data_IF_304840456110
#
_entry.id   IF_304840456110
#
_cell.length_a   1.000
_cell.length_b   1.000
_cell.length_c   1.000
_cell.angle_alpha   90.00
_cell.angle_beta   90.00
_cell.angle_gamma   90.00
#
_symmetry.space_group_name_H-M   'P 1'
#
loop_
_entity.id
_entity.type
_entity.pdbx_description
1 polymer ?
#
# COMPACT_ATOMS: atom_id res chain seq x y z
N UNK A 1 -6.36 22.75 -15.55
CA UNK A 1 -5.74 20.67 -15.62
C UNK A 1 -6.71 20.34 -14.44
N UNK A 2 -7.15 19.24 -14.56
CA UNK A 2 -7.70 17.75 -14.08
C UNK A 2 -7.12 17.96 -12.60
N UNK A 3 -7.30 17.62 -11.38
CA UNK A 3 -6.39 17.63 -9.89
C UNK A 3 -6.33 16.37 -10.34
N UNK A 4 -5.42 15.52 -10.11
CA UNK A 4 -4.39 14.25 -9.85
C UNK A 4 -5.26 13.42 -8.54
N UNK A 5 -5.84 12.32 -8.51
CA UNK A 5 -6.35 11.25 -7.56
C UNK A 5 -5.37 10.18 -7.41
N UNK A 6 -5.03 10.16 -6.25
CA UNK A 6 -4.46 8.75 -6.02
C UNK A 6 -5.11 7.51 -4.95
N UNK A 7 -5.32 6.25 -5.76
CA UNK A 7 -5.45 5.39 -4.52
C UNK A 7 -4.59 5.41 -3.55
N UNK A 8 -5.32 5.01 -2.35
CA UNK A 8 -4.53 4.79 -1.05
C UNK A 8 -4.20 3.41 -0.94
N UNK A 9 -3.09 2.66 -0.38
CA UNK A 9 -3.06 1.31 0.01
C UNK A 9 -2.03 0.70 0.84
N UNK A 10 -2.47 0.45 2.04
CA UNK A 10 -1.55 0.08 3.55
C UNK A 10 -1.61 -1.41 3.36
N UNK A 11 -0.21 -1.58 3.99
CA UNK A 11 0.49 -3.19 4.02
C UNK A 11 0.50 -3.44 5.44
N UNK A 12 0.69 -4.86 5.62
CA UNK A 12 1.16 -5.22 6.67
C UNK A 12 1.22 -6.59 6.83
N UNK A 13 2.46 -7.25 7.38
CA UNK A 13 2.12 -8.15 7.70
C UNK A 13 1.73 -9.06 8.70
N UNK A 14 1.63 -10.20 8.69
CA UNK A 14 0.45 -10.78 10.02
C UNK A 14 1.16 -10.37 11.84
N UNK A 15 2.12 -11.00 11.80
CA UNK A 15 3.04 -10.48 12.99
C UNK A 15 3.52 -9.38 13.75
N UNK A 16 3.58 -8.32 12.55
CA UNK A 16 3.69 -6.94 13.13
C UNK A 16 3.09 -6.10 13.39
N UNK A 17 3.43 -5.21 14.12
CA UNK A 17 2.55 -4.05 15.08
C UNK A 17 1.43 -3.46 14.03
N UNK A 18 0.61 -3.92 13.93
CA UNK A 18 -0.93 -3.46 12.61
C UNK A 18 -1.22 -1.90 13.34
N UNK A 19 -1.15 -1.97 14.00
CA UNK A 19 -2.26 -0.77 15.05
C UNK A 19 -1.34 0.85 14.55
N UNK A 20 0.38 0.65 14.25
CA UNK A 20 0.64 1.69 13.46
C UNK A 20 0.07 1.99 11.99
N UNK A 21 -0.62 1.38 11.10
CA UNK A 21 -1.15 1.49 10.08
C UNK A 21 -2.54 3.09 10.77
N UNK A 22 -3.00 3.04 11.66
CA UNK A 22 -4.04 3.97 11.65
C UNK A 22 -3.34 5.39 11.62
N UNK A 23 -2.17 5.40 12.06
CA UNK A 23 -1.57 6.57 12.52
C UNK A 23 -0.24 7.30 11.02
N UNK A 24 0.03 6.03 10.42
CA UNK A 24 0.42 5.87 8.55
C UNK A 24 -0.80 6.79 7.66
N UNK A 25 -2.01 6.01 8.03
CA UNK A 25 -3.14 6.79 7.56
C UNK A 25 -3.47 7.81 7.73
N UNK A 26 -3.59 8.30 8.68
CA UNK A 26 -3.78 9.95 8.87
C UNK A 26 -2.52 10.50 8.37
N UNK A 27 -1.50 10.27 8.78
CA UNK A 27 -0.04 11.07 8.05
C UNK A 27 -0.43 11.23 5.99
N UNK A 28 -0.44 9.95 5.82
CA UNK A 28 -1.06 10.28 3.98
C UNK A 28 -2.02 10.77 3.70
N UNK A 29 -3.28 10.79 4.21
CA UNK A 29 -4.44 11.26 3.76
C UNK A 29 -3.82 13.09 3.92
N UNK A 30 -2.88 12.99 4.76
CA UNK A 30 -2.60 14.68 5.37
C UNK A 30 -1.70 14.73 4.43
N UNK A 31 -0.41 14.29 3.99
CA UNK A 31 0.33 14.53 2.93
C UNK A 31 -0.41 14.69 1.85
N UNK A 32 -1.04 13.94 0.64
CA UNK A 32 -1.47 14.24 -0.47
C UNK A 32 -2.30 15.29 -0.96
N UNK A 33 -3.54 15.69 0.62
CA UNK A 33 -3.75 17.05 0.65
C UNK A 33 -3.25 18.01 0.80
N UNK A 34 -2.32 18.22 1.43
CA UNK A 34 -1.54 19.40 2.05
C UNK A 34 -0.87 19.57 0.23
N UNK A 35 -0.42 18.95 -0.31
CA UNK A 35 0.02 18.54 -1.68
C UNK A 35 -0.36 18.86 -2.71
N UNK A 36 -1.77 19.53 -2.50
CA UNK A 36 -2.92 19.74 -3.89
C UNK A 36 -3.72 18.38 -4.52
N UNK A 37 -3.43 17.37 -4.05
CA UNK A 37 -4.26 16.43 -4.49
C UNK A 37 -5.18 15.60 -3.97
N UNK A 38 -6.12 14.82 -5.02
CA UNK A 38 -7.13 14.08 -4.26
C UNK A 38 -6.55 12.81 -3.96
N UNK A 39 -7.74 12.20 -3.12
CA UNK A 39 -7.34 10.75 -2.70
C UNK A 39 -8.78 9.49 -2.67
N UNK A 40 -8.77 8.74 -2.61
CA UNK A 40 -9.35 7.77 -2.29
C UNK A 40 -8.99 6.68 -1.88
N UNK A 41 -9.82 5.37 -0.82
CA UNK A 41 -9.09 4.94 0.31
C UNK A 41 -10.14 3.91 0.48
N UNK A 42 -9.55 2.58 0.61
CA UNK A 42 -11.22 1.35 0.72
C UNK A 42 -11.01 1.77 2.14
N UNK A 43 -12.51 1.13 2.62
CA UNK A 43 -13.05 1.69 4.25
C UNK A 43 -11.85 0.64 5.06
N UNK A 44 -11.33 1.62 6.08
CA UNK A 44 -10.45 0.70 6.93
C UNK A 44 -11.03 -0.56 7.71
N UNK A 45 -12.22 -0.32 7.85
CA UNK A 45 -12.83 -1.91 8.60
C UNK A 45 -13.32 -3.27 8.05
N UNK A 46 -13.29 -2.83 6.52
CA UNK A 46 -12.96 -4.10 5.72
C UNK A 46 -11.97 -5.00 5.76
N UNK A 47 -10.69 -4.47 6.31
CA UNK A 47 -9.70 -5.19 6.73
C UNK A 47 -8.62 -4.93 7.89
N UNK A 48 -8.35 -6.31 8.02
CA UNK A 48 -7.75 -6.09 9.61
C UNK A 48 -6.31 -4.65 9.58
N UNK A 49 -6.81 -3.41 10.46
CA UNK A 49 -6.01 -2.67 10.67
C UNK A 49 -6.23 -1.77 9.38
N UNK A 50 -7.16 -1.96 8.51
CA UNK A 50 -7.59 -1.07 7.57
C UNK A 50 -5.93 -1.49 6.49
N UNK A 51 -5.21 -2.58 6.64
CA UNK A 51 -4.08 -2.54 5.07
C UNK A 51 -4.28 -4.10 4.98
N UNK A 52 -3.66 -4.49 3.90
CA UNK A 52 -3.66 -5.93 3.48
C UNK A 52 -2.50 -6.50 3.94
N UNK A 53 -2.78 -7.72 4.70
CA UNK A 53 -2.12 -8.58 5.24
C UNK A 53 -1.98 -9.65 4.48
N UNK A 54 -2.85 -10.15 3.94
CA UNK A 54 -3.51 -11.54 3.28
C UNK A 54 -3.88 -11.64 1.57
N UNK A 55 -3.49 -12.44 1.23
CA UNK A 55 -4.06 -12.92 -0.29
C UNK A 55 -5.44 -12.30 -0.25
N UNK A 56 -6.46 -13.15 0.71
CA UNK A 56 -7.62 -12.59 0.22
C UNK A 56 -8.17 -11.21 0.29
N UNK A 57 -7.22 -10.39 1.49
CA UNK A 57 -6.80 -8.71 1.02
C UNK A 57 -6.71 -8.37 0.54
N UNK A 58 -5.48 -9.11 -0.36
CA UNK A 58 -5.41 -8.14 -1.47
C UNK A 58 -6.50 -8.39 -2.73
N UNK A 59 -6.91 -9.34 -2.92
CA UNK A 59 -7.98 -9.69 -3.63
C UNK A 59 -9.62 -8.68 -3.57
N UNK A 60 -9.87 -8.49 -2.20
CA UNK A 60 -10.73 -7.56 -2.00
C UNK A 60 -10.12 -6.16 -1.95
N UNK A 61 -8.75 -5.71 -1.94
CA UNK A 61 -8.72 -4.26 -2.55
C UNK A 61 -8.28 -4.38 -4.11
N UNK A 62 -8.06 -5.40 -4.94
CA UNK A 62 -7.95 -5.21 -6.04
C UNK A 62 -9.83 -5.08 -7.11
N UNK A 63 -10.26 -6.18 -6.10
CA UNK A 63 -11.44 -5.50 -6.78
C UNK A 63 -12.16 -4.32 -6.62
N UNK A 64 -11.99 -3.41 -4.99
CA UNK A 64 -11.90 -2.35 -5.29
C UNK A 64 -11.22 -1.11 -6.09
N UNK A 65 -10.37 -1.51 -6.56
CA UNK A 65 -9.85 -0.74 -7.28
C UNK A 65 -10.67 -0.81 -8.89
N UNK A 66 -10.71 -1.91 -9.19
CA UNK A 66 -11.56 -2.26 -10.55
C UNK A 66 -13.12 -1.52 -10.31
N UNK A 67 -13.37 -1.45 -8.84
CA UNK A 67 -14.97 -0.58 -9.19
C UNK A 67 -14.79 0.84 -8.89
N UNK A 68 -13.58 1.38 -8.95
CA UNK A 68 -13.26 2.57 -9.06
C UNK A 68 -12.34 2.90 -10.20
N UNK A 69 -12.20 2.12 -10.58
CA UNK A 69 -11.45 2.22 -12.69
C UNK A 69 -12.20 3.55 -12.85
N UNK A 70 -10.80 4.48 -13.18
CA UNK A 70 -10.81 5.73 -13.93
C UNK A 70 -11.22 6.94 -13.07
N UNK A 71 -11.44 6.70 -11.52
CA UNK A 71 -11.40 7.69 -10.76
C UNK A 71 -10.02 7.88 -9.75
N UNK A 72 -8.81 7.24 -10.50
CA UNK A 72 -7.74 7.91 -9.88
C UNK A 72 -6.51 7.54 -10.81
N UNK A 73 -5.71 8.27 -11.00
CA UNK A 73 -4.26 8.59 -11.68
C UNK A 73 -3.09 7.37 -11.07
N UNK A 74 -3.39 7.49 -10.08
CA UNK A 74 -2.33 6.68 -9.59
C UNK A 74 -2.68 5.87 -8.13
N UNK A 75 -1.50 4.76 -7.61
CA UNK A 75 -2.00 3.77 -6.36
C UNK A 75 -0.86 4.78 -5.61
N UNK A 76 -0.31 5.10 -4.10
CA UNK A 76 0.52 5.04 -3.47
C UNK A 76 0.11 4.07 -2.45
N UNK A 77 1.29 3.26 -2.38
CA UNK A 77 1.82 1.78 -1.67
C UNK A 77 2.18 2.36 -0.32
N UNK A 78 1.68 2.17 0.67
CA UNK A 78 2.46 2.82 2.40
C UNK A 78 2.73 1.71 2.63
N UNK A 79 3.98 1.33 2.97
CA UNK A 79 4.64 0.94 4.20
C UNK A 79 5.03 1.23 5.57
N UNK A 80 3.80 1.39 6.24
CA UNK A 80 4.02 1.69 7.53
C UNK A 80 4.84 0.77 8.58
N UNK A 81 4.79 -0.36 7.80
CA UNK A 81 5.23 -1.40 8.45
C UNK A 81 5.82 -2.33 7.09
N UNK A 82 7.08 -3.80 7.16
CA UNK A 82 7.11 -4.79 6.31
C UNK A 82 5.50 -5.36 6.31
N UNK A 83 5.89 -5.35 4.85
CA UNK A 83 3.99 -5.87 4.09
C UNK A 83 4.56 -7.76 3.70
N UNK A 84 3.39 -7.63 3.27
CA UNK A 84 2.72 -9.17 3.09
C UNK A 84 3.01 -9.31 1.49
N UNK A 85 4.14 -10.11 0.71
CA UNK A 85 4.27 -9.89 -0.75
C UNK A 85 3.30 -10.30 -1.11
N UNK A 86 2.65 -11.52 -0.57
CA UNK A 86 1.14 -12.17 -1.90
C UNK A 86 0.04 -11.35 -2.05
N UNK A 87 -0.23 -10.81 -0.19
CA UNK A 87 -0.99 -9.68 -0.22
C UNK A 87 -0.85 -8.59 -1.57
N UNK A 88 0.38 -7.68 -1.32
CA UNK A 88 0.63 -6.80 -1.83
C UNK A 88 0.71 -6.83 -3.43
N UNK A 89 1.32 -8.00 -3.86
CA UNK A 89 1.34 -8.62 -5.61
C UNK A 89 -0.29 -8.87 -5.89
N UNK A 90 -1.05 -9.23 -5.02
CA UNK A 90 -2.48 -9.77 -5.59
C UNK A 90 -3.65 -8.69 -5.60
N UNK A 91 -3.23 -7.58 -4.49
CA UNK A 91 -3.89 -6.24 -4.66
C UNK A 91 -3.60 -5.17 -5.93
N UNK A 92 -1.73 -5.16 -6.34
CA UNK A 92 -1.30 -4.62 -7.25
C UNK A 92 -1.46 -4.59 -8.78
N UNK A 93 -0.97 -5.89 -8.85
CA UNK A 93 -0.96 -6.28 -10.54
C UNK A 93 -1.38 -6.11 -11.24
N UNK A 94 -2.88 -5.85 -11.24
CA UNK A 94 -4.13 -5.19 -12.57
C UNK A 94 -4.45 -3.91 -12.21
N UNK A 95 -3.45 -3.20 -11.47
CA UNK A 95 -3.93 -2.17 -11.34
C UNK A 95 -4.44 -1.15 -12.25
N UNK A 96 -3.27 -1.32 -13.27
CA UNK A 96 -2.74 -0.35 -14.77
C UNK A 96 -2.87 1.02 -14.46
N UNK A 97 -2.07 1.26 -13.49
CA UNK A 97 -1.52 2.78 -13.70
C UNK A 97 -0.47 2.99 -12.86
N UNK A 98 0.72 4.26 -12.63
CA UNK A 98 1.90 4.17 -11.79
C UNK A 98 1.74 3.74 -10.35
N UNK A 99 2.81 3.27 -10.11
CA UNK A 99 2.42 3.03 -8.05
C UNK A 99 3.74 3.51 -7.70
N UNK A 100 3.35 4.39 -6.76
CA UNK A 100 4.16 5.15 -5.95
C UNK A 100 4.52 4.22 -4.47
N UNK A 101 5.53 3.94 -4.34
CA UNK A 101 6.19 2.75 -3.12
C UNK A 101 6.67 3.82 -1.94
N UNK A 102 6.03 3.52 -0.84
CA UNK A 102 6.04 4.80 0.26
C UNK A 102 6.60 3.94 1.34
N UNK A 103 7.73 3.97 2.06
CA UNK A 103 8.21 3.28 3.22
C UNK A 103 8.51 4.20 4.41
N UNK A 104 7.96 3.87 5.61
CA UNK A 104 8.47 4.46 6.65
C UNK A 104 9.69 4.27 7.10
N UNK A 105 10.82 4.87 8.29
CA UNK A 105 11.95 4.65 8.82
C UNK A 105 11.47 4.16 10.13
N UNK A 106 12.18 3.36 10.64
CA UNK A 106 11.95 3.12 11.77
C UNK A 106 12.68 4.34 12.98
N UNK A 107 11.67 4.54 14.10
CA UNK A 107 12.22 5.68 14.92
C UNK A 107 13.37 5.20 15.43
N UNK A 108 14.39 5.90 16.08
CA UNK A 108 15.72 5.32 16.96
C UNK A 108 14.99 5.68 18.58
N UNK A 109 15.17 4.17 18.97
CA UNK A 109 15.18 3.95 20.21
C UNK A 109 13.71 3.07 20.42
N UNK A 110 13.16 3.01 19.30
CA UNK A 110 11.93 2.21 18.75
C UNK A 110 11.93 1.20 18.49
N UNK A 111 12.79 0.02 18.24
CA UNK A 111 13.42 -0.99 17.72
C UNK A 111 12.58 -2.37 18.48
N UNK A 112 11.76 -1.61 19.45
CA UNK A 112 11.23 -3.43 20.18
C UNK A 112 10.03 -3.83 19.15
N UNK A 113 9.26 -5.11 20.14
CA UNK A 113 8.52 -5.78 19.01
C UNK A 113 7.16 -5.14 19.00
N UNK A 114 7.10 -4.18 19.82
CA UNK A 114 5.56 -3.13 19.81
C UNK A 114 5.89 -2.09 18.71
N UNK A 115 6.73 -1.54 18.33
CA UNK A 115 7.08 -0.53 17.45
C UNK A 115 7.94 -0.62 16.21
N UNK A 116 8.65 -1.56 15.93
CA UNK A 116 9.43 -2.02 14.67
C UNK A 116 8.68 -2.00 13.28
N UNK A 117 9.39 -1.17 12.28
CA UNK A 117 8.87 -1.55 11.32
C UNK A 117 9.12 -2.21 9.96
N UNK A 118 10.75 -2.66 10.36
CA UNK A 118 11.27 -2.62 9.14
C UNK A 118 10.80 -2.77 7.61
N UNK A 119 10.13 -1.85 7.50
CA UNK A 119 9.55 -1.27 6.08
C UNK A 119 10.18 -0.85 5.10
N UNK A 120 11.38 -0.44 5.62
CA UNK A 120 12.51 -0.34 4.40
C UNK A 120 13.20 -1.71 3.82
N UNK A 121 13.21 -2.72 4.38
CA UNK A 121 13.41 -4.15 4.20
C UNK A 121 12.63 -4.64 3.03
N UNK A 122 11.18 -4.30 3.55
CA UNK A 122 9.53 -5.11 2.53
C UNK A 122 9.65 -3.54 1.43
N UNK A 123 10.33 -2.68 1.69
CA UNK A 123 10.37 -1.89 0.16
C UNK A 123 11.13 -2.50 -1.32
N UNK A 124 12.21 -3.10 -1.04
CA UNK A 124 13.07 -4.09 -1.68
C UNK A 124 12.73 -5.28 -2.33
N UNK A 125 11.56 -5.57 -0.96
CA UNK A 125 11.47 -7.06 -1.40
C UNK A 125 10.06 -7.18 -2.46
N UNK A 126 8.85 -6.14 -2.49
CA UNK A 126 7.51 -6.34 -2.85
C UNK A 126 7.29 -5.44 -4.26
N UNK A 127 8.69 -4.59 -4.37
CA UNK A 127 9.11 -4.02 -5.92
C UNK A 127 9.58 -5.20 -6.56
N UNK A 128 10.86 -5.79 -6.36
CA UNK A 128 11.56 -7.14 -6.77
C UNK A 128 10.67 -8.02 -7.20
N UNK A 129 9.32 -8.04 -6.04
CA UNK A 129 8.05 -9.34 -6.74
C UNK A 129 6.89 -8.80 -8.07
N UNK A 130 7.18 -7.82 -8.02
CA UNK A 130 6.39 -7.01 -9.16
C UNK A 130 6.85 -7.09 -10.41
N UNK A 131 8.40 -6.48 -10.06
CA UNK A 131 8.56 -6.25 -11.25
C UNK A 131 8.98 -8.21 -12.07
N UNK A 132 9.00 -8.55 -11.30
CA UNK A 132 8.91 -9.84 -11.85
C UNK A 132 7.01 -10.57 -12.54
N UNK A 133 6.60 -9.94 -12.34
CA UNK A 133 5.31 -9.86 -12.94
C UNK A 133 5.01 -9.05 -14.33
N UNK A 134 5.29 -8.11 -14.27
CA UNK A 134 5.07 -7.17 -15.40
C UNK A 134 6.16 -7.57 -16.13
N UNK A 135 7.58 -8.13 -16.66
CA UNK A 135 8.54 -8.90 -17.36
C UNK A 135 7.75 -10.01 -17.99
N UNK A 136 6.69 -10.51 -17.56
CA UNK A 136 6.24 -12.00 -18.36
C UNK A 136 4.98 -11.51 -19.09
N UNK A 137 4.47 -10.10 -18.96
CA UNK A 137 3.22 -9.50 -19.62
C UNK A 137 3.89 -9.20 -21.30
N UNK A 138 5.32 -8.51 -21.20
CA UNK A 138 5.61 -8.42 -22.66
C UNK A 138 6.55 -9.34 -23.35
N UNK A 139 5.96 -10.49 -23.19
CA UNK A 139 6.49 -11.41 -24.43
C UNK A 139 5.19 -12.41 -24.36
N UNK A 140 4.17 -12.20 -24.06
CA UNK A 140 2.85 -12.63 -24.72
C UNK A 140 2.13 -11.15 -25.64
#
# INVERSE_FOLDING_TARGET
MKKMTFALCFCNRGFMPGELIYGAREDMVKAVTDAGYDYIAMDAELTRYGGIETRDEGMLYAKWLKEHDGEYDGVIFSMPIFADENGAITALQDAGVPILMQAYPDEIGKMDFAHRRDAFCGKFSVPSSSDGCSSRRSQE
#
